data_IF_608479318375
#
_entry.id   IF_608479318375
#
_cell.length_a   1.000
_cell.length_b   1.000
_cell.length_c   1.000
_cell.angle_alpha   90.00
_cell.angle_beta   90.00
_cell.angle_gamma   90.00
#
_symmetry.space_group_name_H-M   'P 1'
#
loop_
_entity.id
_entity.type
_entity.pdbx_description
1 polymer ?
#
# COMPACT_ATOMS: atom_id res chain seq x y z
N UNK A 1 18.56 33.36 -20.97
CA UNK A 1 18.09 31.92 -20.53
C UNK A 1 17.47 32.37 -19.41
N UNK A 2 15.43 32.17 -19.93
CA UNK A 2 14.77 31.84 -18.42
C UNK A 2 14.84 30.56 -18.16
N UNK A 3 15.91 30.07 -16.94
CA UNK A 3 14.99 28.81 -16.29
C UNK A 3 13.39 28.91 -15.90
N UNK A 4 12.51 27.77 -16.84
CA UNK A 4 10.80 27.71 -16.73
C UNK A 4 11.18 26.74 -15.01
N UNK A 5 11.30 27.36 -14.19
CA UNK A 5 10.40 26.68 -12.80
C UNK A 5 8.96 26.14 -13.71
N UNK A 6 9.50 24.67 -13.72
CA UNK A 6 8.08 23.98 -14.03
C UNK A 6 8.22 23.55 -12.21
N UNK A 7 6.63 24.06 -11.83
CA UNK A 7 6.35 23.85 -10.46
C UNK A 7 5.61 22.83 -10.83
N UNK A 8 6.40 21.53 -10.75
CA UNK A 8 5.99 20.21 -10.63
C UNK A 8 4.74 19.87 -9.40
N UNK A 9 3.69 19.93 -9.88
CA UNK A 9 2.60 18.95 -8.62
C UNK A 9 2.52 17.80 -8.88
N UNK A 10 2.91 17.62 -7.63
CA UNK A 10 2.90 15.93 -7.03
C UNK A 10 1.56 15.73 -7.37
N UNK A 11 1.80 14.40 -7.94
CA UNK A 11 0.53 13.51 -8.40
C UNK A 11 -0.60 13.59 -7.38
N UNK A 12 -1.64 13.79 -6.83
CA UNK A 12 -3.01 13.97 -6.03
C UNK A 12 -4.26 13.14 -5.94
N UNK A 13 -4.29 11.65 -5.07
CA UNK A 13 -5.36 11.11 -5.11
C UNK A 13 -5.88 11.67 -4.29
N UNK A 14 -7.37 12.06 -4.75
CA UNK A 14 -7.86 13.21 -4.11
C UNK A 14 -8.66 11.98 -2.67
N UNK A 15 -8.79 12.93 -1.72
CA UNK A 15 -9.88 12.19 -0.47
C UNK A 15 -10.95 11.82 -1.32
N UNK A 16 -11.41 10.95 -1.33
CA UNK A 16 -12.90 9.86 -1.43
C UNK A 16 -13.99 9.85 -0.26
N UNK A 17 -15.09 10.37 -0.29
CA UNK A 17 -15.67 10.34 0.92
C UNK A 17 -16.22 8.97 1.07
N UNK A 18 -16.05 8.37 2.35
CA UNK A 18 -15.82 7.26 2.85
C UNK A 18 -14.87 5.95 2.47
N UNK A 19 -13.84 6.40 1.52
CA UNK A 19 -12.79 5.42 1.34
C UNK A 19 -11.97 5.79 2.90
N UNK A 20 -11.27 4.74 3.02
CA UNK A 20 -10.56 4.52 4.34
C UNK A 20 -9.31 3.85 3.45
N UNK A 21 -8.27 4.00 4.23
CA UNK A 21 -6.46 3.89 4.11
C UNK A 21 -6.04 3.21 4.63
N UNK A 22 -5.36 2.41 4.38
CA UNK A 22 -4.76 0.78 5.21
C UNK A 22 -3.12 0.81 4.74
N UNK A 23 -2.54 0.52 5.99
CA UNK A 23 -1.01 -0.63 5.72
C UNK A 23 -1.42 -1.73 5.69
N UNK A 24 -0.61 -2.73 5.13
CA UNK A 24 -0.43 -3.90 5.24
C UNK A 24 0.88 -4.30 5.52
N UNK A 25 1.34 -4.81 6.43
CA UNK A 25 2.82 -5.04 6.67
C UNK A 25 3.06 -6.36 6.21
N UNK A 26 3.69 -6.84 5.11
CA UNK A 26 4.15 -8.14 4.12
C UNK A 26 5.78 -7.42 3.92
N UNK A 27 5.95 -9.43 3.96
CA UNK A 27 7.58 -9.23 2.92
C UNK A 27 7.35 -8.69 1.76
N UNK A 28 8.37 -8.43 1.19
CA UNK A 28 8.46 -8.11 -0.45
C UNK A 28 8.21 -8.65 -1.21
N UNK A 29 8.76 -9.90 -1.28
CA UNK A 29 8.40 -11.47 -1.86
C UNK A 29 7.25 -11.75 -2.05
N UNK A 30 6.38 -11.52 -1.25
CA UNK A 30 5.04 -11.69 -1.12
C UNK A 30 4.77 -10.67 -1.47
N UNK A 31 4.73 -9.71 -1.45
CA UNK A 31 3.73 -8.11 -2.40
C UNK A 31 3.71 -8.72 -3.46
N UNK A 32 5.08 -8.67 -4.15
CA UNK A 32 5.17 -8.74 -5.44
C UNK A 32 4.72 -9.84 -5.78
N UNK A 33 4.27 -11.16 -5.26
CA UNK A 33 3.14 -11.87 -5.85
C UNK A 33 1.73 -11.80 -5.77
N UNK A 34 1.25 -10.94 -4.58
CA UNK A 34 0.10 -10.07 -4.73
C UNK A 34 -0.25 -9.06 -5.88
N UNK A 35 0.73 -8.38 -5.86
CA UNK A 35 0.70 -7.67 -7.27
C UNK A 35 0.68 -8.18 -8.43
N UNK A 36 1.65 -8.94 -8.84
CA UNK A 36 0.67 -10.02 -9.97
C UNK A 36 0.17 -10.79 -9.99
N UNK A 37 -0.56 -11.08 -8.85
CA UNK A 37 -1.89 -11.81 -9.07
C UNK A 37 -3.32 -11.05 -8.94
N UNK A 38 -2.99 -9.78 -8.96
CA UNK A 38 -4.29 -8.81 -8.29
C UNK A 38 -4.45 -8.86 -7.28
N UNK A 39 -4.08 -9.49 -5.88
CA UNK A 39 -4.85 -9.70 -4.67
C UNK A 39 -4.16 -9.62 -3.52
N UNK A 40 -4.87 -9.22 -2.44
CA UNK A 40 -4.40 -9.21 -1.27
C UNK A 40 -4.71 -10.20 -0.58
N UNK A 41 -3.37 -10.74 0.39
CA UNK A 41 -3.32 -11.65 1.49
C UNK A 41 -2.52 -11.53 2.72
N UNK A 42 -2.73 -11.19 3.72
CA UNK A 42 -2.27 -10.24 5.37
C UNK A 42 -2.37 -11.27 6.41
N UNK A 43 -1.53 -10.85 7.72
CA UNK A 43 -1.67 -11.81 8.34
C UNK A 43 -1.56 -13.32 8.24
N UNK A 44 -1.00 -14.09 7.61
CA UNK A 44 -0.45 -15.06 7.32
C UNK A 44 -1.75 -16.01 6.63
N UNK A 45 -2.78 -14.82 6.12
CA UNK A 45 -3.66 -15.64 5.19
C UNK A 45 -5.43 -15.43 6.55
N UNK A 46 -5.15 -14.73 7.12
CA UNK A 46 -6.15 -14.67 8.10
C UNK A 46 -7.79 -14.14 7.13
N UNK A 47 -8.51 -13.93 7.44
CA UNK A 47 -9.87 -13.25 6.64
C UNK A 47 -10.04 -12.23 7.09
N UNK A 48 -9.94 -12.14 8.64
CA UNK A 48 -10.42 -10.77 9.66
C UNK A 48 -9.45 -9.28 8.88
N UNK A 49 -8.22 -9.19 9.04
CA UNK A 49 -7.67 -8.30 8.05
C UNK A 49 -8.41 -7.74 6.92
N UNK A 50 -8.68 -8.82 5.83
CA UNK A 50 -9.18 -8.41 4.19
C UNK A 50 -10.79 -7.76 4.72
N UNK A 51 -11.41 -8.43 5.35
CA UNK A 51 -13.13 -7.83 6.09
C UNK A 51 -12.98 -6.40 6.37
N UNK A 52 -11.97 -6.04 6.82
CA UNK A 52 -12.03 -4.81 7.33
C UNK A 52 -12.41 -3.49 6.53
N UNK A 53 -11.35 -4.18 5.28
CA UNK A 53 -11.06 -3.61 3.55
C UNK A 53 -12.90 -3.53 3.40
N UNK A 54 -13.27 -2.55 3.01
CA UNK A 54 -14.47 -1.97 1.61
C UNK A 54 -13.96 -2.03 0.19
N UNK A 55 -14.70 -2.10 -0.70
CA UNK A 55 -14.60 -1.76 -2.25
C UNK A 55 -14.21 -0.34 -1.98
N UNK A 56 -13.52 0.15 -2.75
CA UNK A 56 -13.01 1.17 -2.49
C UNK A 56 -11.82 2.36 -2.05
N UNK A 57 -11.53 1.48 -1.00
CA UNK A 57 -10.69 1.44 0.16
C UNK A 57 -9.26 1.29 -0.64
N UNK A 58 -8.01 1.91 0.21
CA UNK A 58 -6.96 2.13 -0.15
C UNK A 58 -5.88 1.34 0.50
N UNK A 59 -4.73 0.31 0.08
CA UNK A 59 -3.88 -0.17 0.59
C UNK A 59 -2.32 0.33 0.29
N UNK A 60 -1.77 0.43 1.29
CA UNK A 60 -0.31 0.56 0.88
C UNK A 60 0.58 -0.85 1.66
N UNK A 61 1.25 -1.41 1.12
CA UNK A 61 2.33 -2.24 1.33
C UNK A 61 3.73 -1.93 2.23
N UNK A 62 3.74 -1.98 3.41
CA UNK A 62 5.03 -1.56 3.79
C UNK A 62 5.75 -3.11 4.23
N UNK A 63 7.04 -3.40 3.74
CA UNK A 63 7.61 -4.52 3.75
C UNK A 63 9.21 -4.25 4.96
N UNK A 64 9.09 -4.80 5.54
CA UNK A 64 10.27 -4.37 6.72
C UNK A 64 11.39 -5.05 6.24
N UNK A 65 11.33 -6.31 5.59
CA UNK A 65 12.15 -7.34 4.67
C UNK A 65 11.85 -7.49 3.53
N UNK A 66 13.20 -8.01 2.64
CA UNK A 66 13.28 -8.49 0.90
C UNK A 66 12.24 -9.93 1.01
N UNK A 67 12.12 -10.85 2.56
CA UNK A 67 11.28 -11.93 2.22
C UNK A 67 11.27 -12.51 3.75
N UNK A 68 10.37 -13.44 4.51
CA UNK A 68 10.26 -13.81 5.43
C UNK A 68 10.85 -14.23 6.69
N UNK A 69 11.80 -15.65 5.75
CA UNK A 69 12.44 -16.74 5.98
C UNK A 69 14.44 -15.91 6.27
N UNK A 70 14.87 -14.88 5.67
CA UNK A 70 16.15 -15.22 4.97
C UNK A 70 16.48 -13.71 3.97
N UNK A 71 15.16 -12.79 4.17
CA UNK A 71 15.30 -11.51 3.86
C UNK A 71 16.22 -10.85 4.82
N UNK A 72 16.55 -9.34 4.10
CA UNK A 72 17.48 -8.62 4.31
C UNK A 72 16.46 -7.66 4.87
N UNK A 73 16.90 -6.96 6.03
CA UNK A 73 15.61 -5.44 6.15
C UNK A 73 15.82 -4.28 4.86
N UNK A 74 14.57 -4.15 4.91
CA UNK A 74 14.08 -3.13 3.53
C UNK A 74 13.68 -1.79 4.24
N UNK A 75 12.95 -1.86 4.90
CA UNK A 75 11.95 -1.22 5.65
C UNK A 75 11.06 0.40 4.76
N UNK A 76 10.67 -0.19 3.56
CA UNK A 76 10.13 0.52 2.64
C UNK A 76 8.69 -0.15 1.94
N UNK A 77 8.23 1.15 1.70
CA UNK A 77 6.98 1.05 1.20
C UNK A 77 6.85 0.46 -0.24
N UNK A 78 6.17 -0.56 -0.44
CA UNK A 78 6.17 -1.93 -1.42
C UNK A 78 5.31 -1.68 -2.83
N UNK A 79 4.24 -1.35 -2.15
CA UNK A 79 3.13 -1.51 -3.34
C UNK A 79 1.96 -0.69 -2.75
N UNK A 80 1.20 0.02 -3.55
CA UNK A 80 -0.06 0.67 -3.63
C UNK A 80 -1.20 0.18 -4.45
N UNK A 81 -2.54 0.07 -3.86
CA UNK A 81 -3.40 -0.37 -4.70
C UNK A 81 -4.96 0.04 -4.42
N UNK A 82 -6.16 -0.05 -4.82
CA UNK A 82 -7.50 0.55 -4.21
C UNK A 82 -8.00 -1.22 -4.05
N UNK A 83 -8.92 -1.36 -3.51
CA UNK A 83 -9.66 -2.71 -2.65
C UNK A 83 -11.06 -2.54 -3.93
N UNK A 84 -11.11 -3.90 -5.08
CA UNK A 84 -12.11 -3.73 -6.15
C UNK A 84 -12.85 -4.70 -5.69
N UNK A 85 -12.26 -6.48 -4.94
CA UNK A 85 -13.46 -7.19 -4.75
C UNK A 85 -14.49 -7.24 -3.64
N UNK A 86 -15.76 -7.21 -3.92
CA UNK A 86 -16.50 -6.72 -2.40
C UNK A 86 -16.55 -8.38 -1.94
N UNK A 87 -15.49 -9.31 -1.77
CA UNK A 87 -16.10 -10.18 -0.96
C UNK A 87 -14.45 -10.48 -0.60
N UNK A 88 -14.16 -11.20 0.56
CA UNK A 88 -13.24 -11.94 0.62
C UNK A 88 -13.59 -14.23 0.62
N UNK A 89 -12.06 -14.69 -0.49
CA UNK A 89 -12.61 -15.62 -0.32
C UNK A 89 -11.10 -16.40 -0.20
N UNK A 90 -11.40 -17.60 -0.22
CA UNK A 90 -10.33 -18.93 0.07
C UNK A 90 -9.45 -19.00 -1.39
N UNK A 91 -8.51 -19.11 -1.18
CA UNK A 91 -7.37 -19.82 -2.40
C UNK A 91 -6.50 -20.73 -1.89
N UNK A 92 -6.81 -22.09 -1.76
CA UNK A 92 -6.15 -22.81 -1.54
C UNK A 92 -4.38 -23.14 -2.30
N UNK A 93 -3.67 -23.39 -1.78
CA UNK A 93 -2.10 -23.07 -1.96
C UNK A 93 -1.50 -24.50 -1.88
N UNK A 94 -2.13 -25.13 -0.80
CA UNK A 94 -1.73 -26.84 -0.64
C UNK A 94 -3.14 -27.04 0.22
N UNK A 95 -2.74 -28.41 0.74
CA UNK A 95 -3.66 -29.30 1.34
C UNK A 95 -3.95 -28.69 2.82
N UNK A 96 -2.36 -27.83 3.22
CA UNK A 96 -2.37 -27.42 4.54
C UNK A 96 -2.26 -25.87 4.83
N UNK A 97 -2.80 -25.32 3.86
CA UNK A 97 -2.69 -23.91 3.76
C UNK A 97 -3.91 -23.64 2.47
N UNK A 98 -4.67 -22.64 3.37
CA UNK A 98 -5.66 -21.94 2.17
C UNK A 98 -6.31 -20.96 2.93
N UNK A 99 -5.03 -19.87 2.40
CA UNK A 99 -5.25 -18.63 2.92
C UNK A 99 -6.98 -17.90 2.34
N UNK A 100 -6.98 -16.60 3.14
CA UNK A 100 -7.73 -15.66 2.50
C UNK A 100 -7.25 -14.80 1.26
N UNK A 101 -7.85 -14.29 0.34
CA UNK A 101 -7.92 -13.12 -0.57
C UNK A 101 -8.48 -12.23 -0.62
N UNK A 102 -8.36 -11.26 -1.09
CA UNK A 102 -9.24 -10.38 -1.88
C UNK A 102 -8.74 -9.55 -2.71
N UNK A 103 -9.87 -9.26 -3.59
CA UNK A 103 -8.89 -8.58 -4.93
C UNK A 103 -8.32 -7.34 -4.77
N UNK A 104 -7.77 -6.56 -5.60
CA UNK A 104 -6.89 -5.53 -4.99
C UNK A 104 -6.17 -5.17 -6.82
N UNK A 105 -6.85 -3.32 -7.34
CA UNK A 105 -6.11 -3.28 -8.57
C UNK A 105 -4.79 -2.66 -7.92
N UNK A 106 -3.87 -2.83 -8.12
CA UNK A 106 -2.16 -2.12 -7.71
C UNK A 106 -2.34 -1.00 -8.95
N UNK A 107 -1.46 0.17 -8.36
CA UNK A 107 -0.46 0.82 -9.24
C UNK A 107 0.71 0.54 -9.95
N UNK A 108 0.92 0.92 -10.62
CA UNK A 108 2.39 0.91 -10.89
C UNK A 108 2.92 2.06 -9.87
N UNK A 109 4.08 1.74 -9.39
CA UNK A 109 4.72 2.43 -8.39
C UNK A 109 6.58 2.18 -8.09
N UNK A 110 6.64 3.24 -7.46
CA UNK A 110 8.26 2.93 -6.96
C UNK A 110 8.26 2.39 -5.76
N UNK A 111 9.17 1.93 -4.70
CA UNK A 111 9.48 1.58 -3.38
C UNK A 111 10.05 2.71 -3.37
N UNK A 112 9.47 3.19 -2.00
CA UNK A 112 10.00 4.21 -0.97
C UNK A 112 10.13 4.06 0.19
N UNK A 113 11.49 3.95 0.71
CA UNK A 113 12.17 3.78 2.53
C UNK A 113 11.09 4.46 3.06
N UNK A 114 10.72 4.21 4.63
CA UNK A 114 10.39 5.11 5.41
C UNK A 114 11.18 5.76 6.07
N UNK A 115 12.35 5.53 6.20
CA UNK A 115 13.28 6.66 7.11
C UNK A 115 13.62 7.92 6.73
N UNK A 116 13.34 8.61 5.67
CA UNK A 116 13.01 10.07 5.26
C UNK A 116 11.89 10.56 5.92
N UNK A 117 10.85 9.49 5.70
CA UNK A 117 9.53 9.89 6.19
C UNK A 117 8.91 9.70 7.72
N UNK A 118 9.54 9.13 8.67
CA UNK A 118 9.35 9.05 9.94
C UNK A 118 8.88 10.74 10.58
N UNK A 119 9.65 11.58 10.22
CA UNK A 119 9.22 12.78 10.98
C UNK A 119 8.22 13.48 10.20
N UNK A 120 7.47 13.10 9.14
CA UNK A 120 6.49 13.44 8.17
C UNK A 120 5.13 12.94 8.59
N UNK A 121 5.01 11.69 8.82
CA UNK A 121 4.03 10.60 9.24
C UNK A 121 3.49 10.82 10.71
N UNK A 122 2.05 10.74 10.80
CA UNK A 122 1.37 10.75 12.25
C UNK A 122 1.73 9.78 12.89
N UNK A 123 1.74 9.00 12.29
CA UNK A 123 1.82 7.35 12.90
C UNK A 123 3.54 7.26 13.71
N UNK A 124 4.16 8.07 12.99
CA UNK A 124 6.18 7.35 13.02
C UNK A 124 6.44 8.68 13.81
N UNK A 125 6.13 10.05 13.91
CA UNK A 125 5.81 11.37 14.16
C UNK A 125 7.21 11.47 15.56
N UNK A 126 7.80 11.55 15.69
CA UNK A 126 8.57 11.85 17.32
C UNK A 126 8.36 10.64 18.20
N UNK A 127 8.11 9.31 17.90
CA UNK A 127 8.15 8.12 18.70
C UNK A 127 9.31 7.37 18.26
N UNK A 128 10.31 7.47 19.29
CA UNK A 128 11.14 6.13 19.55
C UNK A 128 11.21 5.01 19.27
N UNK A 129 9.68 4.27 19.35
CA UNK A 129 9.50 3.34 18.74
C UNK A 129 8.63 3.16 17.91
N UNK A 130 9.13 3.70 16.43
CA UNK A 130 8.19 3.77 15.35
C UNK A 130 7.28 2.81 14.91
N UNK A 131 8.41 1.28 14.69
CA UNK A 131 7.94 0.45 14.21
C UNK A 131 6.76 -0.35 15.13
N UNK A 132 6.60 -0.01 16.02
CA UNK A 132 5.00 -0.23 16.93
C UNK A 132 3.93 -0.68 16.16
N UNK A 133 3.52 0.57 15.46
CA UNK A 133 2.56 0.19 14.59
C UNK A 133 2.73 -0.97 13.56
N UNK A 134 3.99 -1.54 13.13
CA UNK A 134 3.83 -2.07 11.81
C UNK A 134 3.77 -3.70 12.67
N UNK A 135 3.64 -4.11 13.80
CA UNK A 135 3.71 -5.09 14.72
C UNK A 135 1.95 -5.68 14.68
N UNK A 136 0.91 -5.14 13.93
CA UNK A 136 -0.29 -5.38 14.08
C UNK A 136 -0.53 -6.09 12.62
N UNK A 137 0.07 -5.94 11.69
CA UNK A 137 -0.13 -6.78 10.56
C UNK A 137 -0.61 -5.75 9.48
N UNK A 138 -1.68 -5.39 9.88
CA UNK A 138 -2.78 -4.19 9.13
C UNK A 138 -3.21 -3.00 10.15
N UNK A 139 -3.27 -2.12 9.83
CA UNK A 139 -3.52 -0.70 10.60
C UNK A 139 -4.31 -0.08 9.70
N UNK A 140 -4.85 1.07 9.73
CA UNK A 140 -6.08 2.61 9.70
C UNK A 140 -5.08 3.38 9.32
N UNK A 141 -4.91 4.27 8.34
CA UNK A 141 -4.07 5.11 8.54
C UNK A 141 -4.76 6.85 7.82
N UNK A 142 -4.33 8.20 8.56
CA UNK A 142 -5.46 8.93 7.67
C UNK A 142 -5.20 9.26 6.21
N UNK A 143 -5.85 10.21 5.63
CA UNK A 143 -5.35 10.43 3.95
C UNK A 143 -4.23 11.39 4.16
N UNK A 144 -4.29 12.21 5.03
CA UNK A 144 -2.92 13.47 4.91
C UNK A 144 -1.86 12.18 4.77
N UNK A 145 -1.28 11.21 6.24
CA UNK A 145 -0.50 10.22 5.90
C UNK A 145 -0.63 9.40 4.58
N UNK A 146 -1.49 8.52 3.90
CA UNK A 146 -1.94 7.90 2.69
C UNK A 146 -1.46 8.71 1.58
N UNK A 147 -1.86 10.64 1.02
CA UNK A 147 -1.34 11.48 0.55
C UNK A 147 0.70 11.53 0.60
N UNK A 148 0.46 11.11 2.05
CA UNK A 148 2.24 12.07 1.86
C UNK A 148 2.84 10.70 1.34
N UNK A 149 2.75 9.95 1.45
CA UNK A 149 2.77 8.28 0.83
C UNK A 149 3.15 7.69 -0.81
N UNK A 150 1.86 8.02 -1.10
CA UNK A 150 0.86 7.55 -2.63
C UNK A 150 1.91 8.58 -3.57
N UNK A 151 1.78 10.02 -2.72
CA UNK A 151 2.81 10.89 -3.45
C UNK A 151 3.65 10.65 -4.38
N UNK A 152 4.53 10.29 -3.27
CA UNK A 152 5.92 9.71 -3.55
C UNK A 152 6.14 8.41 -4.36
N UNK A 153 5.71 7.21 -4.27
CA UNK A 153 5.40 6.20 -4.21
C UNK A 153 4.86 6.08 -5.87
N UNK A 154 3.88 6.94 -5.84
CA UNK A 154 3.51 6.75 -7.43
C UNK A 154 4.11 8.05 -8.51
N UNK A 155 4.93 8.99 -7.93
CA UNK A 155 6.09 9.75 -8.97
C UNK A 155 5.36 10.12 -10.36
N UNK A 156 6.24 11.08 -10.92
CA UNK A 156 5.58 11.41 -12.49
C UNK A 156 5.26 10.30 -13.37
N UNK A 157 6.08 9.03 -13.16
CA UNK A 157 6.27 8.45 -14.74
C UNK A 157 4.71 7.07 -14.38
N UNK A 158 3.91 6.84 -13.03
CA UNK A 158 3.23 6.34 -12.53
C UNK A 158 1.91 7.30 -12.42
N UNK A 159 1.96 8.33 -12.41
CA UNK A 159 0.71 9.37 -12.55
C UNK A 159 0.27 9.50 -14.52
N UNK A 160 0.62 9.52 -15.37
CA UNK A 160 0.09 9.02 -16.21
C UNK A 160 -0.57 8.19 -16.34
N UNK A 161 -0.67 7.52 -16.23
CA UNK A 161 -1.08 5.86 -16.22
C UNK A 161 -2.10 5.42 -15.40
N UNK A 162 -2.07 5.86 -13.99
CA UNK A 162 -3.33 6.49 -13.04
C UNK A 162 -3.89 7.37 -13.01
N UNK A 163 -3.93 8.39 -13.61
CA UNK A 163 -4.84 9.68 -14.18
C UNK A 163 -6.01 9.23 -15.28
N UNK A 164 -5.40 8.33 -16.33
CA UNK A 164 -5.84 8.08 -16.96
C UNK A 164 -7.56 6.54 -16.68
N UNK A 165 -6.87 5.68 -15.76
CA UNK A 165 -8.25 5.11 -15.17
C UNK A 165 -9.11 5.24 -13.95
N UNK A 166 -8.60 6.39 -13.45
CA UNK A 166 -9.34 7.11 -12.11
C UNK A 166 -10.04 8.28 -13.22
N UNK A 167 -10.33 8.57 -14.42
CA UNK A 167 -10.93 9.62 -15.09
C UNK A 167 -12.09 8.67 -16.14
N UNK A 168 -11.63 7.61 -16.00
CA UNK A 168 -13.40 6.61 -16.78
C UNK A 168 -14.52 6.30 -15.50
N UNK A 169 -13.87 6.03 -14.42
CA UNK A 169 -15.00 5.47 -13.76
C UNK A 169 -15.61 7.27 -12.98
N UNK A 170 -15.95 8.44 -13.39
CA UNK A 170 -16.45 8.95 -13.54
C UNK A 170 -17.18 9.50 -14.15
#
# INVERSE_FOLDING_TARGET
>A
MKKKNENQTMPVIADQQGSRYWIGVVSASHVKRGVQGGFAQLCHGKAAPLRRMSPGDWLIYYSPRTDMSKGEPLQAFTAIGQVTGDRVYEYPMSESFVPFRRDIRYLPCREVKIAPLLDRLTFTRGKRSWGYAFRNGQFEIGYEDFQTIASIMLGEVAWDNASRSVLIDL
#
